data_IF_044614266209
#
_entry.id   IF_044614266209
#
_cell.length_a   1.000
_cell.length_b   1.000
_cell.length_c   1.000
_cell.angle_alpha   90.00
_cell.angle_beta   90.00
_cell.angle_gamma   90.00
#
_symmetry.space_group_name_H-M   'P 1'
#
loop_
_entity.id
_entity.type
_entity.pdbx_description
1 polymer ?
#
# COMPACT_ATOMS: atom_id res chain seq x y z
N UNK A 1 7.24 -11.65 6.61
CA UNK A 1 6.71 -10.15 6.36
C UNK A 1 4.97 -10.61 6.63
N UNK A 2 4.58 -10.13 8.04
CA UNK A 2 3.26 -10.05 8.75
C UNK A 2 2.13 -10.00 6.89
N UNK A 3 1.44 -10.67 6.64
CA UNK A 3 0.15 -10.31 5.51
C UNK A 3 -0.43 -9.41 6.53
N UNK A 4 -0.24 -7.89 5.80
CA UNK A 4 -1.21 -6.83 6.32
C UNK A 4 -2.17 -6.57 4.97
N UNK A 5 -1.89 -7.01 3.91
CA UNK A 5 -2.91 -6.79 2.83
C UNK A 5 -4.70 -7.78 3.27
N UNK A 6 -5.60 -7.28 3.70
CA UNK A 6 -6.60 -7.61 4.00
C UNK A 6 -6.84 -9.06 2.76
N UNK A 7 -7.24 -8.66 1.21
CA UNK A 7 -7.16 -10.22 0.58
C UNK A 7 -5.84 -11.24 1.09
N UNK A 8 -4.96 -10.20 0.59
CA UNK A 8 -3.78 -11.92 0.54
C UNK A 8 -3.76 -12.44 1.87
N UNK A 9 -4.11 -11.72 2.65
CA UNK A 9 -4.21 -12.34 4.66
C UNK A 9 -5.20 -13.71 4.34
N UNK A 10 -6.35 -13.20 3.13
CA UNK A 10 -7.47 -13.99 3.76
C UNK A 10 -8.62 -13.70 4.53
N UNK A 11 -9.60 -13.52 4.41
CA UNK A 11 -10.81 -12.85 5.43
C UNK A 11 -11.99 -13.94 5.32
N UNK A 12 -11.78 -14.58 6.42
CA UNK A 12 -13.16 -15.18 7.00
C UNK A 12 -14.11 -14.23 7.59
N UNK A 13 -15.43 -14.07 6.88
CA UNK A 13 -16.54 -12.91 6.92
C UNK A 13 -17.15 -13.00 8.32
N UNK A 14 -17.16 -14.20 8.86
CA UNK A 14 -17.74 -14.71 10.16
C UNK A 14 -16.70 -14.16 11.22
N UNK A 15 -15.64 -13.46 10.99
CA UNK A 15 -14.77 -12.82 12.32
C UNK A 15 -14.85 -11.72 12.45
N UNK A 16 -16.08 -10.79 11.14
CA UNK A 16 -15.81 -9.58 11.31
C UNK A 16 -17.59 -9.46 11.41
N UNK A 17 -17.75 -8.16 12.46
CA UNK A 17 -18.81 -7.30 12.50
C UNK A 17 -18.60 -6.32 10.77
N UNK A 18 -19.51 -6.76 10.39
CA UNK A 18 -19.11 -5.54 9.04
C UNK A 18 -20.55 -4.06 9.24
N UNK A 19 -19.34 -3.30 9.01
CA UNK A 19 -20.93 -1.97 8.64
C UNK A 19 -20.75 -1.49 7.26
N UNK A 20 -21.97 -0.86 6.66
CA UNK A 20 -21.34 0.20 5.30
C UNK A 20 -21.38 1.58 6.12
N UNK A 21 -20.22 1.95 5.97
CA UNK A 21 -19.55 3.24 6.23
C UNK A 21 -19.52 4.60 4.87
N UNK A 22 -20.06 3.91 3.94
CA UNK A 22 -20.33 4.98 3.46
C UNK A 22 -20.06 4.51 1.63
N UNK A 23 -20.17 5.51 0.76
CA UNK A 23 -20.43 4.84 -0.85
C UNK A 23 -20.38 5.81 -1.58
N UNK A 24 -19.22 6.03 -2.83
CA UNK A 24 -18.98 6.59 -3.52
C UNK A 24 -18.59 6.03 -5.04
N UNK A 25 -17.94 5.96 -6.16
CA UNK A 25 -18.23 5.51 -7.40
C UNK A 25 -16.67 5.62 -7.80
N UNK A 26 -16.46 4.57 -8.96
CA UNK A 26 -15.14 4.47 -9.39
C UNK A 26 -15.08 3.34 -10.31
N UNK A 27 -14.39 3.98 -11.24
CA UNK A 27 -14.31 3.02 -12.26
C UNK A 27 -15.92 3.01 -13.51
N UNK A 28 -16.32 3.92 -13.16
CA UNK A 28 -17.42 3.83 -13.81
C UNK A 28 -18.67 2.90 -13.54
N UNK A 29 -18.66 2.80 -12.37
CA UNK A 29 -19.12 1.89 -11.35
C UNK A 29 -19.49 2.56 -9.55
N UNK A 30 -20.79 2.32 -9.15
CA UNK A 30 -20.76 2.78 -7.68
C UNK A 30 -20.59 1.68 -6.77
N UNK A 31 -20.10 2.34 -5.52
CA UNK A 31 -19.25 1.69 -4.50
C UNK A 31 -19.68 1.97 -3.29
N UNK A 32 -20.01 0.82 -2.86
CA UNK A 32 -20.09 0.73 -1.41
C UNK A 32 -18.71 0.75 -0.56
N UNK A 33 -18.56 1.28 0.85
CA UNK A 33 -17.25 1.23 1.69
C UNK A 33 -18.11 0.71 2.67
N UNK A 34 -17.40 -1.05 3.14
CA UNK A 34 -17.94 -1.52 4.43
C UNK A 34 -16.51 -1.83 4.89
N UNK A 35 -16.66 -1.38 6.59
CA UNK A 35 -15.76 -1.65 7.44
C UNK A 35 -16.11 -3.46 8.36
N UNK A 36 -14.98 -4.17 8.09
CA UNK A 36 -14.93 -5.25 9.13
C UNK A 36 -14.38 -4.49 10.70
N UNK A 37 -15.24 -4.87 11.29
CA UNK A 37 -14.44 -4.94 12.68
C UNK A 37 -14.14 -6.12 13.27
N UNK A 38 -13.06 -6.86 14.28
CA UNK A 38 -13.28 -8.05 14.21
C UNK A 38 -12.92 -7.84 15.44
N UNK A 39 -14.25 -9.65 15.73
CA UNK A 39 -15.05 -10.07 16.53
C UNK A 39 -14.11 -11.02 17.86
N UNK A 40 -12.94 -10.55 17.47
CA UNK A 40 -11.70 -11.08 18.77
C UNK A 40 -11.51 -10.12 19.71
N UNK A 41 -11.07 -11.05 21.39
CA UNK A 41 -10.70 -10.06 22.24
C UNK A 41 -9.71 -9.18 22.05
N UNK A 42 -8.68 -9.99 21.11
CA UNK A 42 -7.29 -9.09 21.35
C UNK A 42 -7.75 -8.07 20.15
N UNK A 43 -7.75 -6.59 20.22
CA UNK A 43 -8.41 -5.68 19.10
C UNK A 43 -6.88 -5.48 18.68
N UNK A 44 -6.67 -5.87 17.11
CA UNK A 44 -5.57 -4.70 15.97
C UNK A 44 -6.31 -4.11 14.93
N UNK A 45 -6.53 -3.07 15.61
CA UNK A 45 -7.06 -2.28 14.41
C UNK A 45 -6.12 -2.56 12.86
N UNK A 46 -4.75 -2.76 12.89
CA UNK A 46 -4.42 -2.94 11.74
C UNK A 46 -4.68 -4.13 10.62
N UNK A 47 -5.77 -4.71 11.47
CA UNK A 47 -6.28 -5.97 10.97
C UNK A 47 -7.94 -5.59 10.65
N UNK A 48 -8.77 -4.38 10.97
CA UNK A 48 -10.01 -4.08 10.51
C UNK A 48 -9.81 -4.28 9.21
N UNK A 49 -10.44 -4.83 8.37
CA UNK A 49 -10.23 -4.15 6.77
C UNK A 49 -11.47 -3.41 6.58
N UNK A 50 -11.27 -2.20 5.46
CA UNK A 50 -12.25 -1.41 4.82
C UNK A 50 -11.82 -1.57 3.94
N UNK A 51 -13.32 -2.17 2.84
CA UNK A 51 -13.38 -2.55 1.55
C UNK A 51 -13.94 -1.60 0.34
N UNK A 52 -13.95 -1.67 -0.44
CA UNK A 52 -14.87 -0.39 -1.08
C UNK A 52 -15.08 -1.50 -2.53
N UNK A 53 -16.60 -2.08 -2.27
CA UNK A 53 -16.99 -3.01 -3.20
C UNK A 53 -17.97 -2.36 -4.00
N UNK A 54 -17.17 -2.98 -5.69
CA UNK A 54 -18.69 -2.24 -6.67
C UNK A 54 -20.10 -2.81 -6.65
N UNK A 55 -21.43 -2.07 -6.60
CA UNK A 55 -22.51 -2.55 -6.83
C UNK A 55 -22.92 -3.46 -7.45
N UNK A 56 -22.48 -3.60 -8.91
CA UNK A 56 -23.02 -4.22 -9.76
C UNK A 56 -21.97 -5.44 -10.24
N UNK A 57 -20.71 -5.01 -9.89
CA UNK A 57 -19.62 -5.95 -10.60
C UNK A 57 -19.63 -6.94 -9.14
N UNK A 58 -19.74 -6.70 -8.01
CA UNK A 58 -19.40 -7.21 -6.92
C UNK A 58 -17.63 -7.36 -6.13
N UNK A 59 -17.08 -5.95 -6.93
CA UNK A 59 -15.35 -6.44 -7.04
C UNK A 59 -14.99 -5.46 -6.27
N UNK A 60 -13.85 -5.85 -5.82
CA UNK A 60 -13.06 -4.50 -4.83
C UNK A 60 -11.89 -3.80 -5.19
N UNK A 61 -12.50 -2.85 -5.43
CA UNK A 61 -11.91 -1.80 -6.04
C UNK A 61 -10.59 -1.48 -5.07
N UNK A 62 -10.53 -1.18 -3.94
CA UNK A 62 -9.59 -0.38 -2.64
C UNK A 62 -9.90 -1.36 -1.55
N UNK A 63 -8.93 -1.85 -0.95
CA UNK A 63 -8.89 -2.57 0.35
C UNK A 63 -7.88 -1.45 1.30
N UNK A 64 -8.06 -1.18 2.77
CA UNK A 64 -7.38 0.00 3.20
C UNK A 64 -7.71 -1.12 4.91
N UNK A 65 -6.85 -0.44 6.01
CA UNK A 65 -7.32 -1.04 7.32
C UNK A 65 -8.14 0.28 7.89
N UNK A 66 -8.39 0.25 9.53
CA UNK A 66 -9.18 0.83 10.09
C UNK A 66 -7.82 2.18 10.93
N UNK A 67 -6.48 1.44 11.00
CA UNK A 67 -5.43 2.33 11.17
C UNK A 67 -4.52 3.11 9.77
N UNK A 68 -5.42 3.07 8.84
CA UNK A 68 -5.07 4.05 7.57
C UNK A 68 -3.10 3.64 7.62
N UNK A 69 -2.78 2.27 7.48
CA UNK A 69 -1.38 2.20 7.19
C UNK A 69 -0.62 1.66 5.87
N UNK A 70 -2.26 1.19 5.58
CA UNK A 70 -1.83 0.33 4.24
C UNK A 70 -3.19 0.84 3.11
N UNK A 71 -2.78 0.72 1.61
CA UNK A 71 -3.88 0.91 0.77
C UNK A 71 -3.33 0.25 -0.21
N UNK A 72 -4.61 -0.32 -0.94
CA UNK A 72 -4.39 -1.36 -1.66
C UNK A 72 -5.29 -1.15 -3.31
N UNK A 73 -5.29 -0.27 -4.38
CA UNK A 73 -6.31 0.29 -5.00
C UNK A 73 -6.03 -0.82 -6.21
N UNK A 74 -7.11 -0.93 -7.18
CA UNK A 74 -7.02 -1.53 -7.89
C UNK A 74 -8.19 -1.15 -9.54
N UNK A 75 -7.72 -1.07 -10.64
CA UNK A 75 -8.67 -0.38 -11.64
C UNK A 75 -8.85 -1.32 -12.35
N UNK A 76 -9.86 -1.47 -13.29
CA UNK A 76 -9.97 -2.16 -14.79
C UNK A 76 -8.59 -2.06 -15.63
N UNK A 77 -8.12 -2.98 -16.32
CA UNK A 77 -7.55 -2.87 -17.35
C UNK A 77 -8.69 -2.98 -18.62
N UNK A 78 -8.50 -3.33 -19.92
CA UNK A 78 -9.11 -3.43 -20.99
C UNK A 78 -9.96 -4.28 -21.18
N UNK A 79 -9.82 -5.29 -20.60
CA UNK A 79 -10.67 -6.52 -21.01
C UNK A 79 -11.56 -6.72 -19.30
N UNK A 80 -11.64 -5.88 -18.78
CA UNK A 80 -12.72 -5.55 -17.41
C UNK A 80 -11.95 -6.23 -16.06
N UNK A 81 -10.25 -6.87 -16.27
CA UNK A 81 -10.14 -7.63 -15.20
C UNK A 81 -9.58 -6.48 -13.73
N UNK A 82 -9.52 -6.71 -13.06
CA UNK A 82 -8.80 -5.90 -11.79
C UNK A 82 -7.32 -6.32 -11.79
N UNK A 83 -6.78 -5.17 -12.18
CA UNK A 83 -5.16 -4.98 -11.53
C UNK A 83 -4.88 -3.79 -10.46
N UNK A 84 -3.59 -4.72 -9.53
CA UNK A 84 -3.27 -3.97 -8.41
C UNK A 84 -2.74 -2.38 -9.05
N UNK A 85 -3.39 -1.13 -9.12
CA UNK A 85 -3.10 -0.28 -9.85
C UNK A 85 -1.86 0.89 -9.11
N UNK A 86 -2.10 0.17 -7.60
CA UNK A 86 -1.64 1.34 -6.70
C UNK A 86 -1.00 0.48 -5.15
N UNK A 87 -0.05 0.16 -4.43
CA UNK A 87 0.04 0.35 -2.88
C UNK A 87 0.92 1.12 -2.27
N UNK A 88 0.03 1.46 -0.93
CA UNK A 88 1.03 2.11 0.12
C UNK A 88 1.10 1.20 1.21
N UNK A 89 2.28 1.02 1.74
CA UNK A 89 2.01 0.72 3.36
C UNK A 89 3.36 1.79 4.30
N UNK A 90 3.03 2.26 4.94
CA UNK A 90 3.87 3.24 5.90
C UNK A 90 3.51 2.86 7.56
N UNK A 91 4.53 2.28 8.05
CA UNK A 91 5.11 1.71 8.70
C UNK A 91 5.59 3.30 9.90
N UNK A 92 5.32 3.16 11.25
CA UNK A 92 5.82 3.62 12.30
C UNK A 92 6.62 3.10 13.28
N UNK A 93 8.13 3.26 14.03
CA UNK A 93 8.11 2.02 14.91
C UNK A 93 9.40 3.31 15.90
N UNK A 94 9.47 2.94 16.61
CA UNK A 94 10.32 3.60 17.78
C UNK A 94 11.53 2.53 17.54
N UNK A 95 13.01 3.55 17.69
CA UNK A 95 14.20 2.34 17.56
C UNK A 95 15.31 3.11 18.33
N UNK A 96 15.86 2.20 19.25
CA UNK A 96 16.63 2.65 20.14
C UNK A 96 17.96 3.36 19.85
N UNK A 97 18.05 4.58 19.91
CA UNK A 97 19.00 5.09 19.98
C UNK A 97 21.11 4.25 20.75
N UNK A 98 21.96 3.95 19.58
CA UNK A 98 23.21 3.99 20.84
C UNK A 98 23.38 5.09 21.19
N UNK A 99 24.36 4.93 22.24
CA UNK A 99 25.54 6.37 22.65
C UNK A 99 25.67 6.92 20.98
N UNK A 100 26.52 6.34 20.46
CA UNK A 100 27.33 6.90 19.19
C UNK A 100 26.23 7.50 18.01
N UNK A 101 25.18 6.56 17.71
CA UNK A 101 23.71 7.80 17.17
C UNK A 101 23.27 8.88 18.24
N UNK A 102 23.17 8.79 19.20
CA UNK A 102 22.85 9.85 20.36
C UNK A 102 23.77 11.19 19.89
N UNK A 103 25.23 10.66 20.37
CA UNK A 103 26.31 12.27 19.61
C UNK A 103 26.26 12.32 18.27
N UNK A 104 25.87 11.20 17.01
CA UNK A 104 25.86 11.93 15.77
C UNK A 104 24.55 12.98 15.64
N UNK A 105 24.18 12.51 16.14
CA UNK A 105 22.34 12.89 16.05
C UNK A 105 22.25 14.31 16.97
N UNK A 106 23.43 14.42 17.68
CA UNK A 106 22.95 15.24 18.63
C UNK A 106 21.81 15.55 19.39
N UNK A 107 21.52 14.85 19.89
CA UNK A 107 20.27 14.52 20.64
C UNK A 107 20.05 13.46 22.24
N UNK A 108 19.66 13.42 22.92
CA UNK A 108 19.49 13.22 24.43
C UNK A 108 18.31 12.18 24.66
N UNK A 109 17.84 11.89 23.63
CA UNK A 109 16.91 10.77 23.52
C UNK A 109 17.43 9.81 22.83
N UNK A 110 16.93 8.79 23.67
CA UNK A 110 17.15 7.42 23.98
C UNK A 110 16.32 6.57 22.73
N UNK A 111 15.29 7.14 21.74
CA UNK A 111 14.57 6.53 21.15
C UNK A 111 14.31 7.48 19.97
N UNK A 112 14.39 7.01 18.63
CA UNK A 112 14.27 8.00 17.54
C UNK A 112 12.86 7.46 17.04
N UNK A 113 11.63 8.29 16.81
CA UNK A 113 10.78 7.91 15.76
C UNK A 113 11.23 7.35 14.10
N UNK A 114 11.10 5.95 13.88
CA UNK A 114 11.47 5.82 12.37
C UNK A 114 9.67 5.71 11.99
N UNK A 115 9.76 6.60 10.65
CA UNK A 115 8.78 6.32 9.57
C UNK A 115 9.33 5.58 8.40
N UNK A 116 8.52 4.65 7.80
CA UNK A 116 8.76 4.32 6.34
C UNK A 116 7.97 4.17 5.88
N UNK A 117 7.80 4.78 4.57
CA UNK A 117 6.85 4.74 3.65
C UNK A 117 7.05 3.61 2.02
N UNK A 118 6.45 2.26 1.72
CA UNK A 118 7.01 1.58 0.54
C UNK A 118 5.80 2.14 -0.15
N UNK A 119 5.92 2.49 -1.25
CA UNK A 119 4.81 3.36 -2.40
C UNK A 119 5.00 2.64 -3.79
N UNK A 120 4.37 2.14 -4.07
CA UNK A 120 3.92 1.22 -5.70
C UNK A 120 3.60 1.33 -6.36
N UNK A 121 3.51 1.80 -7.59
CA UNK A 121 2.59 2.70 -8.84
C UNK A 121 2.83 1.81 -9.98
N UNK A 122 1.74 1.37 -10.38
CA UNK A 122 1.91 0.08 -12.04
C UNK A 122 2.09 1.56 -12.79
N UNK A 123 2.86 1.45 -14.30
CA UNK A 123 3.07 2.97 -15.00
C UNK A 123 2.42 2.08 -16.46
N UNK A 124 2.22 0.82 -16.71
CA UNK A 124 1.98 -0.10 -17.39
C UNK A 124 1.43 -1.78 -17.35
N UNK A 125 0.94 -2.36 -18.35
CA UNK A 125 0.62 -3.72 -18.30
C UNK A 125 0.98 -4.57 -19.55
N UNK A 126 1.77 -5.40 -19.29
CA UNK A 126 2.29 -5.67 -19.81
C UNK A 126 1.98 -7.32 -20.15
N UNK A 127 1.24 -8.29 -21.35
CA UNK A 127 0.43 -9.44 -20.88
C UNK A 127 1.03 -10.42 -21.93
N UNK A 128 1.95 -10.09 -23.13
CA UNK A 128 3.01 -11.17 -23.40
C UNK A 128 4.13 -11.79 -22.60
N UNK A 129 3.57 -12.63 -22.49
CA UNK A 129 4.57 -13.75 -21.43
C UNK A 129 6.25 -14.06 -22.61
N UNK A 130 6.18 -13.66 -23.77
CA UNK A 130 7.46 -13.18 -24.13
C UNK A 130 8.44 -12.25 -24.08
N UNK A 131 7.38 -11.08 -23.14
CA UNK A 131 8.14 -9.75 -22.90
C UNK A 131 8.62 -9.65 -21.44
N UNK A 132 8.46 -10.99 -20.69
CA UNK A 132 8.10 -10.83 -19.23
C UNK A 132 9.40 -12.25 -18.92
N UNK A 133 10.74 -11.77 -18.55
CA UNK A 133 11.59 -12.47 -17.89
C UNK A 133 11.24 -12.53 -16.58
N UNK A 134 10.65 -13.68 -16.35
CA UNK A 134 10.49 -14.55 -14.58
C UNK A 134 11.99 -15.03 -14.38
N UNK A 135 12.78 -14.62 -14.57
CA UNK A 135 14.22 -15.67 -14.02
C UNK A 135 14.36 -15.02 -12.84
N UNK A 136 14.42 -13.85 -12.35
CA UNK A 136 14.69 -13.28 -11.49
C UNK A 136 14.14 -13.48 -10.42
N UNK A 137 13.53 -14.61 -9.98
CA UNK A 137 12.62 -14.97 -9.04
C UNK A 137 13.05 -14.55 -7.68
N UNK A 138 14.57 -14.90 -7.63
CA UNK A 138 15.23 -14.16 -5.91
C UNK A 138 14.30 -12.74 -5.84
N UNK A 139 14.41 -11.92 -6.22
CA UNK A 139 13.59 -10.52 -5.79
C UNK A 139 12.44 -11.09 -5.18
N UNK A 140 11.70 -11.63 -5.30
CA UNK A 140 10.42 -12.05 -4.23
C UNK A 140 11.20 -12.49 -2.95
N UNK A 141 12.52 -12.42 -2.89
CA UNK A 141 12.97 -12.21 -1.04
C UNK A 141 13.16 -10.69 -0.77
N UNK A 142 13.67 -10.21 -1.94
CA UNK A 142 14.21 -9.10 -0.86
C UNK A 142 13.67 -8.24 -0.63
N UNK A 143 14.06 -7.38 0.00
CA UNK A 143 13.03 -5.71 0.50
C UNK A 143 13.74 -4.87 -0.59
N UNK A 144 12.24 -4.02 -0.97
CA UNK A 144 12.58 -3.23 -1.71
C UNK A 144 13.78 -2.77 -1.74
N UNK A 145 13.99 -1.94 -0.88
CA UNK A 145 15.46 -0.90 -0.81
C UNK A 145 16.53 -2.19 -0.75
N UNK A 146 16.71 -3.51 -0.95
CA UNK A 146 17.60 -4.19 -1.27
C UNK A 146 17.97 -4.42 -2.90
N UNK A 147 16.33 -3.73 -4.10
CA UNK A 147 16.57 -4.65 -5.11
C UNK A 147 17.32 -3.32 -5.73
N UNK A 148 18.66 -3.82 -6.55
CA UNK A 148 19.88 -2.93 -7.04
C UNK A 148 18.97 -2.47 -8.73
N UNK A 149 18.81 -1.88 -8.60
CA UNK A 149 17.89 -0.63 -10.12
C UNK A 149 19.16 -0.08 -10.67
N UNK A 150 19.17 -0.78 -11.99
CA UNK A 150 20.71 -0.61 -12.85
C UNK A 150 20.02 1.03 -13.30
N UNK A 151 21.08 2.65 -13.02
CA UNK A 151 20.49 3.53 -13.57
C UNK A 151 20.41 3.52 -15.00
N UNK A 152 19.33 4.23 -15.30
CA UNK A 152 18.83 4.57 -16.96
C UNK A 152 18.50 5.82 -16.73
N UNK A 153 19.67 6.66 -17.55
CA UNK A 153 19.14 8.34 -17.72
C UNK A 153 17.74 8.48 -18.59
N UNK A 154 17.81 7.78 -19.53
CA UNK A 154 16.68 7.62 -20.75
C UNK A 154 15.04 8.07 -19.46
N UNK A 155 15.12 7.16 -18.68
CA UNK A 155 13.51 6.52 -17.73
C UNK A 155 13.51 8.37 -17.11
N UNK A 156 15.18 8.26 -16.32
CA UNK A 156 14.91 9.95 -15.90
C UNK A 156 14.34 11.37 -16.51
N UNK A 157 15.35 11.55 -17.62
CA UNK A 157 14.72 12.30 -18.47
C UNK A 157 13.59 12.41 -18.88
N UNK A 158 12.89 11.15 -19.09
CA UNK A 158 11.11 11.09 -19.95
C UNK A 158 10.27 10.97 -18.74
N UNK A 159 11.03 10.91 -17.26
CA UNK A 159 9.92 10.35 -16.44
C UNK A 159 8.73 11.46 -15.75
N UNK A 160 7.55 11.55 -16.46
CA UNK A 160 6.57 12.00 -15.75
C UNK A 160 5.88 11.42 -14.07
N UNK A 161 6.52 12.66 -13.34
CA UNK A 161 5.58 12.07 -12.29
C UNK A 161 4.83 12.41 -12.19
N UNK A 162 3.38 11.59 -11.42
CA UNK A 162 2.46 11.67 -10.83
C UNK A 162 2.10 13.40 -10.58
N UNK A 163 0.66 14.42 -10.85
CA UNK A 163 0.63 15.28 -10.06
C UNK A 163 0.79 15.43 -8.72
N UNK A 164 1.60 16.81 -8.39
CA UNK A 164 1.95 16.70 -6.80
C UNK A 164 0.50 16.49 -5.77
N UNK A 165 0.91 15.47 -4.70
CA UNK A 165 -0.20 14.81 -4.10
C UNK A 165 -0.43 16.04 -2.80
N UNK A 166 -1.48 16.42 -2.03
CA UNK A 166 -1.92 17.24 -1.20
C UNK A 166 -0.68 16.93 0.24
N UNK A 167 -0.17 15.98 0.03
CA UNK A 167 0.99 15.61 1.38
C UNK A 167 2.45 15.74 0.79
N UNK A 168 2.55 15.86 -0.70
CA UNK A 168 3.56 16.54 -0.97
C UNK A 168 3.52 18.34 -0.99
N UNK A 169 2.23 18.85 -1.49
CA UNK A 169 2.65 20.17 -1.45
C UNK A 169 3.01 20.55 0.05
N UNK A 170 2.64 19.84 1.24
CA UNK A 170 2.92 20.22 2.32
C UNK A 170 3.92 20.25 2.48
N UNK A 171 4.90 18.86 2.24
CA UNK A 171 6.23 19.51 2.47
C UNK A 171 7.51 19.87 1.57
N UNK A 172 6.53 20.51 0.59
CA UNK A 172 7.44 21.85 -0.35
C UNK A 172 7.37 23.35 -0.02
N UNK A 173 6.38 23.36 1.69
CA UNK A 173 6.21 24.71 2.09
C UNK A 173 7.23 25.00 3.17
N UNK A 174 8.32 23.61 3.57
CA UNK A 174 8.87 23.95 4.33
C UNK A 174 10.16 24.32 3.72
#
# INVERSE_FOLDING_TARGET
>A
MTKIDPLRRGINIKDYDWFKIGDTSYDGEGIVIIRGKINTRKRQPYLDPILYIGVDSYKVYKTTNASDTVVYIYKKNDDGKLYLSYHNHYTRRFQDLTEEHQKTLKTTNAQIKLSKRNEVIVLGIETDKKKIDVSFTDVYRMKMEEIKVKYNAEFWDNFNLPPPTEYYKKVLKN
#
